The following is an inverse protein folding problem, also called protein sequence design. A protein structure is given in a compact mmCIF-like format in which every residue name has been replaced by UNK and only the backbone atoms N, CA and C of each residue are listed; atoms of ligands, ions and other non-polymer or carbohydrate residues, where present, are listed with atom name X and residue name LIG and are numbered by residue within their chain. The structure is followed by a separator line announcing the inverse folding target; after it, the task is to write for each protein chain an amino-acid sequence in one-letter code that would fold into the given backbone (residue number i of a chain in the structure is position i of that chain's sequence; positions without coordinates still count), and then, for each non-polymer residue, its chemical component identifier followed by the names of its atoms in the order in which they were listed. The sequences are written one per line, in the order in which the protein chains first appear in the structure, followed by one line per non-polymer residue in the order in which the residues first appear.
data_IF_515527360520
#
_entry.id   IF_515527360520
#
_cell.length_a   1.000
_cell.length_b   1.000
_cell.length_c   1.000
_cell.angle_alpha   90.00
_cell.angle_beta   90.00
_cell.angle_gamma   90.00
#
_symmetry.space_group_name_H-M   'P 1'
#
loop_
_entity.id
_entity.type
_entity.pdbx_description
1 polymer ?
#
# COMPACT_ATOMS: atom_id res chain seq x y z
N UNK A 1 1.66 12.26 -2.91
CA UNK A 1 1.95 11.20 -3.60
C UNK A 1 0.52 10.05 -3.25
N UNK A 2 0.66 9.36 -4.41
CA UNK A 2 -0.69 8.54 -4.21
C UNK A 2 -0.15 6.65 -3.50
N UNK A 3 -0.92 6.57 -2.73
CA UNK A 3 -1.07 5.39 -1.76
C UNK A 3 0.02 4.37 -2.62
N UNK A 4 -0.95 3.64 -3.85
CA UNK A 4 -0.25 2.80 -5.10
C UNK A 4 1.04 3.32 -5.08
N UNK A 5 1.42 4.19 -5.37
CA UNK A 5 3.25 4.66 -5.97
C UNK A 5 3.97 4.62 -4.87
N UNK A 6 3.72 4.49 -3.52
CA UNK A 6 4.55 4.66 -2.38
C UNK A 6 4.43 2.95 -1.90
N UNK A 7 3.50 2.64 -2.18
CA UNK A 7 3.33 0.38 -1.90
C UNK A 7 4.59 0.03 -2.97
N UNK A 8 4.38 0.78 -4.00
CA UNK A 8 5.35 -0.02 -5.53
C UNK A 8 6.65 -0.12 -5.38
N UNK A 9 6.68 1.10 -4.46
CA UNK A 9 8.31 1.95 -4.22
C UNK A 9 8.85 0.98 -3.17
N UNK A 10 7.93 0.43 -2.23
CA UNK A 10 8.75 -0.14 -1.46
C UNK A 10 8.38 -1.74 -1.65
N UNK A 11 7.81 -2.13 -2.63
CA UNK A 11 7.97 -3.61 -3.27
C UNK A 11 8.83 -3.46 -4.15
N UNK A 12 9.65 -2.31 -4.47
CA UNK A 12 10.58 -2.30 -5.62
C UNK A 12 9.97 -2.77 -6.99
N UNK A 13 9.06 -2.44 -7.28
CA UNK A 13 8.05 -2.62 -8.86
C UNK A 13 7.14 -1.42 -8.99
N UNK A 14 7.62 -1.22 -10.60
CA UNK A 14 7.07 -0.41 -11.26
C UNK A 14 5.38 0.06 -11.82
N UNK A 15 5.30 -1.11 -11.76
CA UNK A 15 3.85 -1.05 -12.22
C UNK A 15 3.03 -2.64 -11.28
N UNK A 16 1.72 -2.16 -11.06
CA UNK A 16 0.91 -2.94 -10.44
C UNK A 16 0.25 -4.40 -11.13
N UNK A 17 -0.02 -4.63 -10.78
CA UNK A 17 -1.03 -6.39 -11.76
C UNK A 17 -1.95 -5.96 -12.73
N UNK A 18 -1.06 -5.60 -13.53
CA UNK A 18 -2.00 -5.36 -14.99
C UNK A 18 -2.96 -6.26 -15.45
N UNK A 19 -3.08 -7.04 -14.64
CA UNK A 19 -4.59 -7.99 -15.08
C UNK A 19 -5.01 -8.40 -13.06
N UNK A 20 -6.01 -7.52 -12.85
CA UNK A 20 -6.54 -7.67 -11.76
C UNK A 20 -6.95 -9.40 -11.17
N UNK A 21 -6.13 -9.56 -9.90
CA UNK A 21 -6.91 -10.82 -9.19
C UNK A 21 -6.20 -12.35 -9.09
N UNK A 22 -5.15 -12.08 -10.73
CA UNK A 22 -4.65 -13.66 -11.15
C UNK A 22 -3.21 -14.00 -10.83
N UNK A 23 -2.67 -12.55 -11.11
CA UNK A 23 -1.02 -12.49 -10.82
C UNK A 23 -0.83 -11.43 -9.69
N UNK A 24 -0.10 -11.90 -8.33
CA UNK A 24 0.28 -10.93 -6.70
C UNK A 24 1.31 -9.67 -7.62
N UNK A 25 0.86 -9.05 -7.79
CA UNK A 25 2.17 -7.94 -7.68
C UNK A 25 3.26 -8.06 -6.65
N UNK A 26 3.43 -8.54 -5.63
CA UNK A 26 3.99 -8.77 -4.54
C UNK A 26 3.53 -9.05 -3.43
N UNK A 27 4.53 -9.12 -2.34
CA UNK A 27 4.06 -8.40 -0.99
C UNK A 27 4.64 -7.73 -0.24
N UNK A 28 3.57 -6.84 0.19
CA UNK A 28 4.06 -5.63 1.38
C UNK A 28 4.57 -6.38 2.86
N UNK A 29 5.03 -5.58 3.57
CA UNK A 29 5.03 -5.94 5.18
C UNK A 29 3.84 -4.55 5.95
N UNK A 30 3.26 -5.46 6.98
CA UNK A 30 2.70 -4.54 7.67
C UNK A 30 3.97 -3.42 8.45
N UNK A 31 5.33 -3.76 8.62
CA UNK A 31 6.33 -2.51 9.05
C UNK A 31 6.22 -1.46 7.82
N UNK A 32 6.22 -1.94 6.18
CA UNK A 32 6.29 -1.12 5.24
C UNK A 32 4.83 -0.42 5.25
N UNK A 33 3.67 -1.01 5.74
CA UNK A 33 2.39 -0.14 5.75
C UNK A 33 2.12 0.59 6.40
N UNK A 34 3.01 0.85 7.72
CA UNK A 34 3.23 1.58 8.81
C UNK A 34 3.69 2.92 8.27
N UNK A 35 5.16 2.67 7.94
CA UNK A 35 5.84 3.57 7.54
C UNK A 35 5.25 4.25 6.12
N UNK A 36 4.91 3.75 5.22
CA UNK A 36 3.76 4.14 4.22
C UNK A 36 2.52 5.82 4.74
N UNK A 37 1.95 5.05 6.01
CA UNK A 37 1.09 5.17 6.46
C UNK A 37 1.24 6.58 7.28
N UNK A 38 2.73 6.12 8.05
CA UNK A 38 3.15 8.03 8.92
C UNK A 38 4.03 8.80 7.63
N UNK A 39 4.35 8.34 6.38
CA UNK A 39 4.91 9.47 5.28
C UNK A 39 3.72 10.17 4.82
N UNK A 40 2.76 9.20 4.48
CA UNK A 40 1.27 9.90 4.24
C UNK A 40 0.48 10.40 5.28
N UNK A 41 0.86 10.06 6.78
CA UNK A 41 -0.37 10.67 7.35
C UNK A 41 -0.62 12.15 7.60
N UNK A 42 0.18 13.27 7.35
CA UNK A 42 -0.26 14.58 7.05
C UNK A 42 -0.66 14.83 5.68
N UNK A 43 -0.94 13.86 4.76
CA UNK A 43 -1.62 14.09 3.68
C UNK A 43 -2.77 13.52 3.47
N UNK A 44 -3.68 12.59 4.86
CA UNK A 44 -4.46 11.71 4.78
C UNK A 44 -5.70 12.42 5.45
N UNK A 45 -6.79 12.15 5.15
CA UNK A 45 -7.97 12.64 6.23
C UNK A 45 -7.88 11.73 7.22
N UNK A 46 -7.09 10.45 7.98
CA UNK A 46 -7.13 9.51 8.86
C UNK A 46 -6.74 9.65 9.78
N UNK A 47 -7.53 10.04 11.27
CA UNK A 47 -7.72 9.96 12.45
C UNK A 47 -6.73 9.40 13.54
N UNK A 48 -6.11 8.26 12.96
CA UNK A 48 -5.28 7.69 13.62
C UNK A 48 -4.17 6.99 12.23
N UNK A 49 -3.41 6.59 12.94
CA UNK A 49 -2.11 5.53 12.05
C UNK A 49 -2.49 4.30 11.84
N UNK A 50 -3.46 3.50 12.95
CA UNK A 50 -4.20 2.77 12.19
C UNK A 50 -5.28 2.77 11.28
N UNK A 51 -6.10 3.99 10.57
CA UNK A 51 -7.39 4.31 9.75
C UNK A 51 -6.29 4.70 8.85
N UNK A 52 -5.23 5.20 8.47
CA UNK A 52 -4.44 5.36 7.60
C UNK A 52 -3.66 4.07 6.82
N UNK A 53 -3.03 2.97 7.97
CA UNK A 53 -2.88 1.73 7.91
C UNK A 53 -3.79 1.01 6.66
N UNK A 54 -5.23 0.56 7.22
CA UNK A 54 -6.50 -0.17 6.43
C UNK A 54 -6.23 1.08 5.24
N UNK A 55 -6.30 2.24 4.73
CA UNK A 55 -6.42 2.59 3.61
C UNK A 55 -5.34 2.29 2.98
N UNK A 56 -4.21 2.34 3.29
CA UNK A 56 -2.68 1.86 2.29
C UNK A 56 -2.84 0.05 2.44
N UNK A 57 -3.65 -1.04 3.41
CA UNK A 57 -3.85 -1.60 2.99
C UNK A 57 -5.01 -2.26 1.46
N UNK A 58 -5.75 -1.70 1.85
CA UNK A 58 -7.23 -1.82 1.03
C UNK A 58 -6.26 -1.30 -0.45
N UNK A 59 -5.57 -0.07 -0.71
CA UNK A 59 -5.00 0.18 -1.77
C UNK A 59 -4.07 -0.96 -2.34
N UNK A 60 -3.04 -1.49 -1.41
CA UNK A 60 -2.16 -2.82 -1.60
C UNK A 60 -3.24 -3.89 -1.89
N UNK A 61 -4.08 -4.74 -1.70
CA UNK A 61 -5.21 -5.73 -1.73
C UNK A 61 -5.89 -5.32 -2.87
N UNK A 62 -6.10 -4.09 -3.61
CA UNK A 62 -6.54 -3.58 -4.79
C UNK A 62 -5.57 -3.57 -5.97
N UNK A 63 -4.56 -4.12 -5.72
CA UNK A 63 -3.57 -3.48 -6.99
C UNK A 63 -2.78 -4.72 -6.93
N UNK A 64 -3.55 -6.32 -6.23
CA UNK A 64 -2.81 -7.18 -6.00
C UNK A 64 -1.64 -7.77 -5.33
N UNK A 65 -1.42 -6.50 -4.41
CA UNK A 65 -0.43 -7.01 -3.48
C UNK A 65 -1.07 -7.54 -2.01
N UNK A 66 -0.59 -8.61 -1.59
CA UNK A 66 -0.32 -9.58 -0.52
C UNK A 66 0.05 -8.58 0.52
N UNK A 67 -0.48 -8.60 2.08
CA UNK A 67 0.06 -8.18 3.15
C UNK A 67 0.46 -9.07 4.01
N UNK A 68 1.76 -9.13 4.50
CA UNK A 68 2.16 -10.02 5.13
C UNK A 68 2.55 -9.03 6.63
#
# INVERSE_FOLDING_TARGET
SPASRLILKKIGKDKGSGKNLVSKAGTITKAQISEIAEEKMPNLNASSIETAMKSIEGTARSMGVSVE
#
